data_IF_825007890792
#
_entry.id   IF_825007890792
#
_cell.length_a   1.000
_cell.length_b   1.000
_cell.length_c   1.000
_cell.angle_alpha   90.00
_cell.angle_beta   90.00
_cell.angle_gamma   90.00
#
_symmetry.space_group_name_H-M   'P 1'
#
loop_
_entity.id
_entity.type
_entity.pdbx_description
1 polymer ?
#
# COMPACT_ATOMS: atom_id res chain seq x y z
N UNK A 1 78.69 17.85 4.46
CA UNK A 1 77.95 16.36 3.92
C UNK A 1 78.33 15.96 5.36
N UNK A 2 76.74 15.14 5.66
CA UNK A 2 76.60 14.92 6.96
C UNK A 2 74.77 14.31 6.75
N UNK A 3 74.85 13.08 6.72
CA UNK A 3 73.47 12.20 6.35
C UNK A 3 72.83 12.89 7.46
N UNK A 4 70.92 12.42 7.58
CA UNK A 4 70.23 12.52 8.49
C UNK A 4 70.10 10.83 8.64
N UNK A 5 69.85 11.03 10.26
CA UNK A 5 69.96 9.69 11.14
C UNK A 5 68.98 9.08 10.55
N UNK A 6 68.65 7.56 10.78
CA UNK A 6 67.84 6.59 10.42
C UNK A 6 66.33 6.75 11.30
N UNK A 7 65.48 7.32 10.52
CA UNK A 7 64.20 7.20 11.11
C UNK A 7 63.57 5.84 11.46
N UNK A 8 63.16 5.58 12.78
CA UNK A 8 62.87 4.12 13.65
C UNK A 8 61.95 3.66 12.66
N UNK A 9 61.77 2.88 11.78
CA UNK A 9 61.08 1.89 10.94
C UNK A 9 60.25 0.90 12.28
N UNK A 10 59.36 0.95 12.51
CA UNK A 10 58.50 0.28 13.24
C UNK A 10 58.82 -0.72 12.98
N UNK A 11 58.64 -1.86 13.64
CA UNK A 11 58.37 -3.69 13.73
C UNK A 11 57.76 -3.97 15.07
N UNK A 12 56.49 -3.81 14.98
CA UNK A 12 55.55 -4.43 15.68
C UNK A 12 55.82 -6.21 14.77
N UNK A 13 56.02 -6.90 15.79
CA UNK A 13 55.70 -8.24 14.89
C UNK A 13 54.53 -8.68 15.81
N UNK A 14 53.55 -8.64 14.96
CA UNK A 14 52.43 -9.17 15.45
C UNK A 14 51.95 -11.16 15.16
N UNK A 15 52.37 -11.82 16.41
CA UNK A 15 51.70 -13.01 16.01
C UNK A 15 50.30 -13.08 15.17
N UNK A 16 50.18 -13.47 14.29
CA UNK A 16 49.02 -14.22 14.03
C UNK A 16 48.22 -15.02 15.14
N UNK A 17 47.47 -14.59 16.04
CA UNK A 17 46.36 -15.18 16.62
C UNK A 17 44.82 -15.58 16.38
N UNK A 18 44.71 -16.39 15.83
CA UNK A 18 43.36 -16.43 15.40
C UNK A 18 42.48 -16.69 16.69
N UNK A 19 42.35 -15.50 16.83
CA UNK A 19 40.91 -15.75 18.26
C UNK A 19 39.87 -14.60 17.24
N UNK A 20 38.78 -15.02 16.93
CA UNK A 20 37.42 -14.06 16.62
C UNK A 20 37.10 -14.22 17.68
N UNK A 21 37.18 -12.68 18.52
CA UNK A 21 36.51 -12.29 19.79
C UNK A 21 35.16 -11.94 19.82
N UNK A 22 34.35 -12.81 19.31
CA UNK A 22 32.81 -12.16 19.49
C UNK A 22 32.31 -11.95 20.13
N UNK A 23 32.75 -10.12 19.87
CA UNK A 23 32.07 -9.26 20.80
C UNK A 23 30.04 -8.94 20.57
N UNK A 24 29.80 -9.37 22.21
CA UNK A 24 28.49 -9.74 22.20
C UNK A 24 28.21 -8.03 22.07
N UNK A 25 26.89 -7.95 21.18
CA UNK A 25 26.04 -7.16 21.26
C UNK A 25 25.68 -6.45 22.82
N UNK A 26 26.15 -4.87 23.02
CA UNK A 26 25.59 -4.51 24.44
C UNK A 26 24.17 -3.97 24.17
N UNK A 27 23.26 -4.45 25.66
CA UNK A 27 21.70 -4.47 25.42
C UNK A 27 21.45 -3.37 26.55
N UNK A 28 22.87 -2.49 26.63
CA UNK A 28 22.54 -1.33 27.93
C UNK A 28 23.32 -0.02 26.95
N UNK A 29 22.30 0.85 27.06
CA UNK A 29 22.41 2.25 26.65
C UNK A 29 23.36 3.14 27.29
N UNK A 30 24.22 2.55 28.74
CA UNK A 30 25.23 3.34 29.66
C UNK A 30 26.67 2.89 29.04
N UNK A 31 27.06 4.16 28.23
CA UNK A 31 28.51 4.01 27.92
C UNK A 31 29.74 3.81 28.66
N UNK A 32 29.48 4.21 29.80
CA UNK A 32 30.31 3.64 31.10
C UNK A 32 31.02 2.70 31.29
N UNK A 33 29.92 1.13 30.91
CA UNK A 33 30.31 0.00 30.65
C UNK A 33 30.83 -0.83 29.44
N UNK A 34 30.78 0.06 28.61
CA UNK A 34 31.40 0.15 27.64
C UNK A 34 32.95 -0.34 27.02
N UNK A 35 33.18 -2.00 26.62
CA UNK A 35 34.66 -1.80 26.06
C UNK A 35 35.09 -1.38 25.41
N UNK A 36 36.50 -0.69 24.40
CA UNK A 36 37.01 -0.36 23.63
C UNK A 36 36.85 -0.70 22.47
N UNK A 37 36.75 -1.83 22.52
CA UNK A 37 36.38 -2.88 20.99
C UNK A 37 34.98 -2.66 20.96
N UNK A 38 33.31 -2.95 21.82
CA UNK A 38 32.68 -2.28 21.46
C UNK A 38 32.55 -1.06 20.88
N UNK A 39 32.89 -0.03 21.67
CA UNK A 39 32.91 1.40 20.90
C UNK A 39 33.16 1.72 19.88
N UNK A 40 34.26 0.94 19.33
CA UNK A 40 34.91 0.99 17.72
C UNK A 40 33.74 0.70 17.19
N UNK A 41 33.30 -0.93 17.28
CA UNK A 41 32.74 -1.64 16.17
C UNK A 41 30.84 -0.46 16.60
N UNK A 42 30.51 0.36 17.58
CA UNK A 42 29.52 0.90 17.13
C UNK A 42 29.48 2.18 16.54
N UNK A 43 31.21 2.83 16.50
CA UNK A 43 31.13 3.81 16.00
C UNK A 43 31.71 3.87 14.47
N UNK A 44 32.11 2.76 13.91
CA UNK A 44 31.50 1.80 12.83
C UNK A 44 30.16 1.79 12.28
N UNK A 45 29.13 1.18 12.98
CA UNK A 45 28.14 0.98 12.53
C UNK A 45 27.27 2.55 12.16
N UNK A 46 27.77 3.26 13.22
CA UNK A 46 27.47 4.96 13.37
C UNK A 46 27.82 5.55 11.64
N UNK A 47 29.35 5.27 11.39
CA UNK A 47 29.26 5.51 9.84
C UNK A 47 28.33 4.95 8.82
N UNK A 48 28.64 3.80 9.14
CA UNK A 48 27.06 2.72 8.32
C UNK A 48 26.19 3.34 7.95
N UNK A 49 25.33 4.07 9.38
CA UNK A 49 24.12 4.77 9.45
C UNK A 49 23.83 6.05 8.89
N UNK A 50 24.83 6.74 8.69
CA UNK A 50 25.09 7.69 8.09
C UNK A 50 25.23 7.59 6.44
N UNK A 51 26.20 6.99 6.33
CA UNK A 51 26.12 6.31 4.46
C UNK A 51 24.09 5.94 4.18
N UNK A 52 23.92 5.09 4.93
CA UNK A 52 22.26 4.89 5.05
C UNK A 52 21.83 6.21 4.68
N UNK A 53 21.77 6.87 5.90
CA UNK A 53 20.88 8.06 5.65
C UNK A 53 21.16 9.33 4.38
N UNK A 54 22.63 9.17 4.33
CA UNK A 54 22.89 9.68 2.87
C UNK A 54 22.12 9.55 1.59
N UNK A 55 22.21 8.30 1.39
CA UNK A 55 21.59 7.49 0.34
C UNK A 55 20.03 7.37 0.15
N UNK A 56 19.51 7.57 1.36
CA UNK A 56 18.28 7.79 1.55
C UNK A 56 17.90 9.42 1.09
N UNK A 57 18.27 9.90 1.77
CA UNK A 57 18.06 11.57 1.21
C UNK A 57 18.77 12.03 -0.37
N UNK A 58 19.54 11.06 -0.37
CA UNK A 58 20.40 11.33 -2.36
C UNK A 58 19.19 10.64 -3.26
N UNK A 59 18.09 10.03 -2.34
CA UNK A 59 17.38 9.01 -3.51
C UNK A 59 15.71 9.20 -3.42
N UNK A 60 15.51 9.98 -2.08
CA UNK A 60 14.20 10.19 -1.61
C UNK A 60 13.08 10.89 -2.81
N UNK A 61 13.90 12.13 -3.01
CA UNK A 61 13.17 12.65 -4.47
C UNK A 61 13.10 11.76 -5.90
N UNK A 62 14.12 10.81 -5.96
CA UNK A 62 13.73 10.00 -6.72
C UNK A 62 12.40 8.89 -6.68
N UNK A 63 12.37 8.75 -5.35
CA UNK A 63 11.60 7.71 -5.12
C UNK A 63 10.00 8.53 -5.28
N UNK A 64 10.26 9.93 -4.70
CA UNK A 64 8.79 10.51 -4.31
C UNK A 64 8.41 10.84 -6.27
N UNK A 65 9.38 10.70 -7.41
CA UNK A 65 9.37 11.07 -8.25
C UNK A 65 8.83 10.14 -8.90
N UNK A 66 9.29 8.62 -8.75
CA UNK A 66 8.60 7.72 -9.26
C UNK A 66 6.96 7.77 -8.43
N UNK A 67 6.88 7.37 -7.38
CA UNK A 67 5.50 7.53 -6.85
C UNK A 67 4.74 8.55 -7.73
N UNK A 68 4.82 9.87 -7.72
CA UNK A 68 4.35 10.93 -8.84
C UNK A 68 3.93 10.71 -10.24
N UNK A 69 4.90 10.00 -10.83
CA UNK A 69 4.98 9.45 -11.84
C UNK A 69 4.08 8.31 -12.15
N UNK A 70 3.80 7.23 -11.64
CA UNK A 70 2.91 5.96 -10.92
C UNK A 70 1.77 6.81 -10.87
N UNK A 71 1.37 7.69 -10.00
CA UNK A 71 0.15 8.29 -9.82
C UNK A 71 -0.45 9.12 -11.29
N UNK A 72 0.47 9.47 -12.22
CA UNK A 72 0.09 10.29 -12.87
C UNK A 72 -0.06 9.24 -14.18
N UNK A 73 0.76 8.54 -14.30
CA UNK A 73 0.36 6.98 -15.36
C UNK A 73 -0.84 6.35 -14.87
N UNK A 74 -1.28 6.62 -13.90
CA UNK A 74 -2.54 5.77 -13.35
C UNK A 74 -3.81 6.84 -14.14
N UNK A 75 -3.67 8.60 -13.79
CA UNK A 75 -3.99 9.44 -14.70
C UNK A 75 -4.04 10.06 -16.27
N UNK A 76 -2.91 9.36 -16.98
CA UNK A 76 -2.39 9.76 -17.65
C UNK A 76 -3.07 8.93 -18.92
N UNK A 77 -4.30 8.05 -18.41
CA UNK A 77 -5.41 7.38 -19.40
C UNK A 77 -6.80 8.37 -19.96
N UNK A 78 -6.59 9.65 -19.51
CA UNK A 78 -7.55 10.72 -19.56
C UNK A 78 -8.22 11.23 -20.67
N UNK A 79 -7.37 10.73 -21.99
CA UNK A 79 -8.33 11.14 -23.38
C UNK A 79 -9.35 10.06 -23.92
N UNK A 80 -9.24 9.08 -23.26
CA UNK A 80 -9.97 7.72 -23.72
C UNK A 80 -11.70 7.51 -22.75
N UNK A 81 -11.33 8.24 -21.14
CA UNK A 81 -12.40 8.30 -20.24
C UNK A 81 -13.37 8.81 -20.78
N UNK A 82 -13.55 9.52 -21.84
CA UNK A 82 -14.39 11.01 -22.34
C UNK A 82 -15.89 10.18 -22.85
N UNK A 83 -16.05 8.87 -22.99
CA UNK A 83 -17.35 8.16 -23.76
C UNK A 83 -17.86 7.30 -22.81
N UNK A 84 -17.73 7.41 -22.22
CA UNK A 84 -19.12 6.33 -21.27
C UNK A 84 -19.48 6.94 -19.83
N UNK A 85 -21.24 6.80 -20.46
CA UNK A 85 -21.81 7.09 -19.38
C UNK A 85 -21.55 6.65 -17.98
N UNK A 86 -22.17 7.21 -16.40
CA UNK A 86 -22.55 6.55 -15.04
C UNK A 86 -22.98 4.85 -15.14
N UNK A 87 -24.09 5.26 -15.66
CA UNK A 87 -25.04 3.81 -16.56
C UNK A 87 -24.13 2.78 -16.92
N UNK A 88 -23.41 3.12 -17.86
CA UNK A 88 -22.33 2.04 -18.46
C UNK A 88 -21.73 1.14 -16.86
N UNK A 89 -21.43 1.43 -15.92
CA UNK A 89 -20.99 1.21 -14.85
C UNK A 89 -21.92 0.24 -13.81
N UNK A 90 -23.32 0.71 -13.94
CA UNK A 90 -23.76 -0.17 -13.57
C UNK A 90 -24.94 -1.51 -14.10
N UNK A 91 -24.66 -0.93 -15.49
CA UNK A 91 -25.11 -1.81 -16.26
C UNK A 91 -23.74 -3.08 -15.91
N UNK A 92 -22.76 -3.05 -16.42
CA UNK A 92 -21.50 -3.44 -16.24
C UNK A 92 -21.66 -4.84 -14.53
N UNK A 93 -21.91 -3.87 -13.79
CA UNK A 93 -22.27 -4.48 -12.54
C UNK A 93 -23.44 -5.23 -12.64
N UNK A 94 -24.43 -4.90 -13.16
CA UNK A 94 -25.26 -6.16 -13.37
C UNK A 94 -25.46 -7.36 -14.11
N UNK A 95 -24.62 -7.16 -15.18
CA UNK A 95 -24.28 -8.05 -15.91
C UNK A 95 -23.11 -8.71 -15.03
N UNK A 96 -22.19 -8.45 -14.59
CA UNK A 96 -21.53 -9.60 -13.70
C UNK A 96 -21.91 -10.38 -12.87
N UNK A 97 -22.94 -9.36 -12.20
CA UNK A 97 -23.75 -10.27 -10.61
C UNK A 97 -24.77 -10.86 -11.32
N UNK A 98 -25.19 -11.16 -12.37
CA UNK A 98 -26.54 -11.62 -13.04
C UNK A 98 -26.15 -13.62 -12.77
N UNK A 99 -27.29 -13.89 -12.54
CA UNK A 99 -27.66 -16.07 -12.26
C UNK A 99 -25.90 -16.55 -13.55
N UNK A 100 -26.06 -15.81 -14.58
CA UNK A 100 -25.35 -15.98 -16.11
C UNK A 100 -23.70 -16.36 -15.65
N UNK A 101 -23.19 -14.89 -14.75
CA UNK A 101 -21.62 -14.57 -15.12
C UNK A 101 -21.14 -14.91 -13.61
N UNK A 102 -22.28 -14.58 -12.17
CA UNK A 102 -21.76 -14.58 -10.98
C UNK A 102 -21.04 -15.77 -10.74
N UNK A 103 -21.19 -16.84 -11.02
CA UNK A 103 -20.48 -17.99 -10.18
C UNK A 103 -18.98 -17.84 -11.32
N UNK A 104 -18.89 -17.64 -12.46
CA UNK A 104 -17.51 -17.60 -13.24
C UNK A 104 -16.74 -16.40 -12.60
N UNK A 105 -17.47 -14.85 -12.40
CA UNK A 105 -16.94 -14.00 -12.27
C UNK A 105 -16.10 -14.32 -10.91
N UNK A 106 -16.78 -14.78 -10.03
CA UNK A 106 -15.93 -14.94 -8.70
C UNK A 106 -14.79 -15.99 -8.67
N UNK A 107 -15.14 -17.11 -9.36
CA UNK A 107 -13.93 -18.62 -9.77
C UNK A 107 -12.44 -17.67 -10.83
N UNK A 108 -13.49 -16.70 -11.61
CA UNK A 108 -12.21 -15.82 -11.80
C UNK A 108 -11.32 -14.99 -11.45
N UNK A 109 -11.72 -14.33 -10.45
CA UNK A 109 -11.05 -13.52 -9.13
C UNK A 109 -10.10 -13.60 -8.59
N UNK A 110 -9.76 -14.98 -8.07
CA UNK A 110 -8.72 -15.83 -7.57
C UNK A 110 -8.34 -16.72 -7.73
N UNK A 111 -8.03 -16.94 -9.28
CA UNK A 111 -7.34 -18.88 -9.69
C UNK A 111 -6.95 -18.71 -11.03
N UNK A 112 -7.33 -18.22 -11.48
CA UNK A 112 -6.60 -17.92 -13.51
C UNK A 112 -5.04 -17.52 -12.89
N UNK A 113 -4.00 -17.94 -13.17
CA UNK A 113 -2.58 -17.90 -13.17
C UNK A 113 -2.47 -16.48 -14.92
N UNK A 114 -1.41 -15.95 -14.93
CA UNK A 114 -1.95 -14.87 -15.82
C UNK A 114 -1.18 -15.27 -17.23
N UNK A 115 -0.76 -16.37 -17.29
CA UNK A 115 -0.92 -17.08 -18.51
C UNK A 115 -2.19 -17.25 -19.71
N UNK A 116 -3.06 -17.67 -18.81
CA UNK A 116 -4.36 -18.27 -19.26
C UNK A 116 -5.70 -16.49 -19.50
N UNK A 117 -4.74 -15.58 -18.94
CA UNK A 117 -5.31 -14.48 -19.15
C UNK A 117 -5.11 -13.47 -20.54
N UNK A 118 -3.57 -13.98 -20.33
CA UNK A 118 -2.37 -13.55 -21.44
C UNK A 118 -2.80 -13.98 -22.91
N UNK A 119 -3.35 -14.98 -23.45
CA UNK A 119 -3.52 -16.15 -24.24
C UNK A 119 -4.92 -16.65 -24.64
N UNK A 120 -5.36 -15.33 -24.47
CA UNK A 120 -6.89 -15.56 -25.39
C UNK A 120 -7.72 -16.51 -24.42
N UNK A 121 -7.27 -17.12 -23.67
CA UNK A 121 -8.01 -18.39 -23.08
C UNK A 121 -9.36 -17.97 -22.08
N UNK A 122 -10.11 -16.84 -22.07
CA UNK A 122 -11.25 -17.12 -21.39
C UNK A 122 -12.13 -15.93 -22.13
N UNK A 123 -13.46 -16.68 -22.93
CA UNK A 123 -14.06 -15.94 -23.66
C UNK A 123 -15.18 -15.23 -22.47
N UNK A 124 -14.95 -15.42 -21.33
CA UNK A 124 -15.44 -14.43 -20.22
C UNK A 124 -16.15 -13.06 -20.76
N UNK A 125 -14.43 -12.61 -20.89
CA UNK A 125 -14.94 -10.93 -21.50
C UNK A 125 -15.50 -10.58 -22.17
N UNK A 126 -15.39 -11.42 -23.88
CA UNK A 126 -16.55 -11.36 -24.84
C UNK A 126 -17.57 -11.36 -24.61
N UNK A 127 -18.03 -12.36 -23.92
CA UNK A 127 -19.74 -13.24 -23.40
C UNK A 127 -20.35 -12.22 -22.24
N UNK A 128 -19.32 -11.54 -21.55
CA UNK A 128 -19.74 -10.42 -20.76
C UNK A 128 -20.08 -8.95 -21.64
N UNK A 129 -18.91 -8.83 -22.89
CA UNK A 129 -19.19 -7.79 -23.56
C UNK A 129 -20.58 -7.90 -24.86
N UNK A 130 -20.50 -9.13 -24.93
CA UNK A 130 -22.10 -9.59 -25.78
C UNK A 130 -23.06 -9.02 -25.27
N UNK A 131 -23.24 -9.71 -23.80
CA UNK A 131 -24.32 -9.83 -23.03
C UNK A 131 -24.57 -7.94 -22.57
N UNK A 132 -23.35 -7.26 -22.26
CA UNK A 132 -23.36 -5.96 -22.26
C UNK A 132 -23.97 -5.00 -23.42
N UNK A 133 -23.48 -5.75 -24.58
CA UNK A 133 -24.27 -5.22 -25.52
C UNK A 133 -25.57 -5.44 -25.55
N UNK A 134 -26.11 -5.98 -25.20
CA UNK A 134 -27.93 -7.10 -25.79
C UNK A 134 -28.60 -5.94 -25.48
N UNK A 135 -30.39 -6.01 -26.31
CA UNK A 135 -30.60 -4.77 -25.90
C UNK A 135 -32.08 -5.82 -24.42
N UNK A 136 -31.41 -6.31 -23.76
CA UNK A 136 -32.43 -7.41 -22.53
C UNK A 136 -32.34 -6.62 -21.89
N UNK A 137 -33.06 -5.82 -21.51
CA UNK A 137 -33.91 -5.47 -20.21
C UNK A 137 -33.23 -5.92 -18.77
N UNK A 138 -32.79 -7.00 -18.23
CA UNK A 138 -32.19 -7.83 -17.07
C UNK A 138 -31.54 -7.12 -16.73
N UNK A 139 -30.42 -5.87 -17.88
CA UNK A 139 -29.29 -5.64 -17.49
C UNK A 139 -29.60 -3.83 -16.92
N UNK A 140 -30.80 -3.72 -17.60
CA UNK A 140 -31.88 -1.73 -17.50
C UNK A 140 -31.94 -1.47 -15.75
N UNK A 141 -32.16 -2.20 -14.89
CA UNK A 141 -32.47 -2.33 -13.76
C UNK A 141 -31.36 -1.20 -12.53
N UNK A 142 -31.94 -0.72 -11.99
CA UNK A 142 -31.23 -0.70 -10.84
C UNK A 142 -31.57 -0.97 -9.38
N UNK A 143 -30.88 -1.59 -8.39
CA UNK A 143 -31.69 -2.34 -7.56
C UNK A 143 -32.07 -1.35 -6.27
N UNK A 144 -31.20 -0.27 -6.53
CA UNK A 144 -32.05 0.60 -5.26
C UNK A 144 -32.71 1.94 -6.20
N UNK A 145 -33.71 2.27 -5.30
CA UNK A 145 -34.35 3.36 -5.56
C UNK A 145 -34.16 5.00 -4.85
N UNK A 146 -32.93 4.64 -4.47
CA UNK A 146 -32.56 6.07 -3.55
C UNK A 146 -32.30 7.36 -4.74
N UNK A 147 -32.63 8.55 -4.06
CA UNK A 147 -32.71 9.73 -4.86
C UNK A 147 -31.14 9.78 -5.03
N UNK A 148 -29.95 9.41 -4.80
CA UNK A 148 -28.46 9.55 -5.25
C UNK A 148 -28.84 8.66 -6.70
N UNK A 149 -29.20 7.92 -7.31
CA UNK A 149 -29.74 7.24 -8.50
C UNK A 149 -30.35 7.63 -9.12
N UNK A 150 -31.50 8.74 -9.25
CA UNK A 150 -32.61 9.26 -10.07
C UNK A 150 -32.02 9.46 -11.09
N UNK A 151 -31.07 10.07 -11.26
CA UNK A 151 -30.30 10.39 -12.76
C UNK A 151 -29.26 9.45 -13.41
N UNK A 152 -29.25 8.59 -13.00
CA UNK A 152 -28.49 6.81 -13.70
C UNK A 152 -29.54 6.40 -14.83
N UNK A 153 -29.55 6.21 -15.89
CA UNK A 153 -29.89 5.71 -17.06
C UNK A 153 -29.10 4.45 -17.26
N UNK A 154 -29.46 3.50 -16.90
CA UNK A 154 -28.63 1.88 -17.68
C UNK A 154 -28.85 1.02 -18.74
N UNK A 155 -30.39 1.84 -19.18
CA UNK A 155 -30.50 1.47 -20.37
C UNK A 155 -30.00 2.08 -21.44
N UNK A 156 -29.70 3.33 -21.72
CA UNK A 156 -28.58 4.17 -22.38
C UNK A 156 -27.39 3.65 -21.82
N UNK A 157 -26.96 2.30 -22.81
CA UNK A 157 -25.44 1.87 -22.91
C UNK A 157 -25.08 2.24 -24.15
N UNK A 158 -23.47 2.37 -23.90
CA UNK A 158 -22.60 2.51 -25.53
C UNK A 158 -21.69 0.96 -25.51
N UNK A 159 -21.72 0.19 -26.77
CA UNK A 159 -20.83 -0.59 -26.94
C UNK A 159 -19.44 -0.52 -26.11
N UNK A 160 -19.07 -1.75 -25.14
CA UNK A 160 -17.55 -1.27 -24.69
C UNK A 160 -16.90 -2.50 -25.23
N UNK A 161 -15.59 -2.49 -25.60
CA UNK A 161 -14.30 -3.96 -25.94
C UNK A 161 -14.56 -4.81 -24.63
N UNK A 162 -14.48 -5.77 -24.36
CA UNK A 162 -14.03 -6.90 -23.33
C UNK A 162 -12.91 -6.27 -22.69
N UNK A 163 -11.93 -5.86 -23.09
CA UNK A 163 -10.88 -5.03 -22.58
C UNK A 163 -11.10 -4.00 -21.87
N UNK A 164 -12.06 -2.92 -22.31
CA UNK A 164 -12.43 -1.52 -21.50
C UNK A 164 -13.32 -2.48 -20.32
N UNK A 165 -13.92 -2.85 -20.40
CA UNK A 165 -15.13 -3.74 -19.67
C UNK A 165 -14.30 -3.82 -18.29
N UNK A 166 -13.49 -4.66 -18.60
CA UNK A 166 -12.78 -5.33 -17.67
C UNK A 166 -11.53 -4.33 -16.81
N UNK A 167 -11.64 -3.13 -17.32
CA UNK A 167 -10.92 -2.06 -16.53
C UNK A 167 -11.98 -1.46 -16.17
N UNK A 168 -13.12 -1.28 -16.55
CA UNK A 168 -13.98 -0.95 -15.75
C UNK A 168 -14.42 -1.41 -14.63
N UNK A 169 -14.31 -2.45 -14.52
CA UNK A 169 -14.58 -3.92 -13.01
C UNK A 169 -13.67 -3.52 -12.33
N UNK A 170 -12.26 -3.61 -12.63
CA UNK A 170 -10.92 -3.25 -12.07
C UNK A 170 -11.70 -1.82 -11.05
N UNK A 171 -12.23 -0.58 -11.65
CA UNK A 171 -12.08 0.57 -11.25
C UNK A 171 -12.93 0.51 -10.36
N UNK A 172 -14.35 0.15 -10.39
CA UNK A 172 -15.32 -0.08 -9.39
C UNK A 172 -15.12 -0.74 -8.37
N UNK A 173 -14.10 -1.77 -8.99
CA UNK A 173 -13.08 -2.83 -7.46
C UNK A 173 -12.87 -1.89 -6.63
N UNK A 174 -12.18 -1.13 -7.04
CA UNK A 174 -11.20 -0.28 -6.48
C UNK A 174 -11.92 1.22 -5.72
N UNK A 175 -13.05 1.61 -6.27
CA UNK A 175 -13.53 2.55 -5.93
C UNK A 175 -14.57 1.61 -4.26
N UNK A 176 -14.99 1.21 -4.63
CA UNK A 176 -15.54 0.16 -3.60
C UNK A 176 -14.64 0.01 -2.45
N UNK A 177 -13.26 -0.70 -2.78
CA UNK A 177 -12.01 -1.22 -1.47
C UNK A 177 -11.63 0.52 -0.66
N UNK A 178 -11.53 1.43 -1.81
CA UNK A 178 -11.71 2.65 -1.20
C UNK A 178 -12.44 3.05 -0.45
N UNK A 179 -13.94 2.63 -0.46
CA UNK A 179 -14.82 3.79 0.39
C UNK A 179 -15.32 2.64 1.51
N UNK A 180 -15.23 1.13 1.34
CA UNK A 180 -15.03 0.63 2.86
C UNK A 180 -13.80 0.72 3.84
N UNK A 181 -12.74 1.29 2.81
CA UNK A 181 -11.08 1.54 3.79
C UNK A 181 -11.85 2.54 4.27
N UNK A 182 -12.29 3.87 4.15
CA UNK A 182 -12.45 4.93 4.24
C UNK A 182 -13.71 4.92 5.77
N UNK A 183 -14.77 4.00 5.78
CA UNK A 183 -15.79 3.84 6.39
C UNK A 183 -14.92 3.21 7.88
N UNK A 184 -14.24 1.79 7.39
CA UNK A 184 -13.39 1.75 8.50
C UNK A 184 -12.66 2.55 8.85
N UNK A 185 -11.98 3.45 8.57
CA UNK A 185 -11.11 4.46 9.10
C UNK A 185 -11.64 5.34 9.96
N UNK A 186 -12.99 5.33 9.31
CA UNK A 186 -14.19 6.59 10.22
C UNK A 186 -14.30 6.01 11.63
N UNK A 187 -15.13 4.73 11.70
CA UNK A 187 -15.08 4.16 12.60
C UNK A 187 -13.91 3.94 13.90
N UNK A 188 -12.53 3.29 12.98
CA UNK A 188 -11.60 3.68 14.09
C UNK A 188 -11.29 4.62 14.22
N UNK A 189 -10.88 5.99 13.79
CA UNK A 189 -11.21 7.05 14.52
C UNK A 189 -12.37 7.57 15.45
N UNK A 190 -13.16 6.95 15.46
CA UNK A 190 -14.33 7.50 16.40
C UNK A 190 -14.42 6.63 18.05
N UNK A 191 -13.44 6.03 17.57
CA UNK A 191 -13.57 4.75 18.69
C UNK A 191 -12.08 5.39 19.60
N UNK A 192 -11.06 5.40 18.28
CA UNK A 192 -9.61 6.40 19.50
C UNK A 192 -10.37 7.23 20.39
N UNK A 193 -11.14 8.36 19.66
CA UNK A 193 -11.64 9.34 20.20
C UNK A 193 -12.29 9.34 21.97
N UNK A 194 -13.02 7.80 21.78
CA UNK A 194 -13.85 7.74 22.76
C UNK A 194 -13.05 6.91 23.73
N UNK A 195 -11.77 6.41 23.30
CA UNK A 195 -10.89 5.83 24.23
C UNK A 195 -9.90 6.82 25.32
N UNK A 196 -8.98 7.71 24.76
CA UNK A 196 -8.63 9.25 24.98
C UNK A 196 -9.59 9.65 25.68
N UNK A 197 -11.20 10.04 25.68
CA UNK A 197 -12.24 10.43 26.51
C UNK A 197 -11.97 9.67 28.34
N UNK A 198 -12.16 8.03 27.84
CA UNK A 198 -12.32 7.30 28.63
C UNK A 198 -11.13 7.83 29.67
N UNK A 199 -9.52 7.05 29.33
CA UNK A 199 -8.64 7.74 30.25
C UNK A 199 -8.33 8.93 30.53
N UNK A 200 -9.03 10.23 30.21
CA UNK A 200 -8.97 11.52 30.47
C UNK A 200 -9.85 11.18 31.98
N UNK A 201 -10.78 10.83 31.61
CA UNK A 201 -11.98 10.49 32.81
C UNK A 201 -11.46 9.36 34.17
N UNK A 202 -10.82 8.53 33.66
CA UNK A 202 -10.20 7.42 34.32
C UNK A 202 -9.08 8.35 35.64
N UNK A 203 -8.26 9.08 34.54
CA UNK A 203 -7.14 9.81 35.36
C UNK A 203 -8.05 10.89 36.45
N UNK A 204 -9.28 11.73 36.07
CA UNK A 204 -9.77 12.54 36.92
C UNK A 204 -10.49 11.89 38.12
N UNK A 205 -10.78 10.82 37.84
CA UNK A 205 -11.17 10.17 39.19
C UNK A 205 -10.21 9.29 40.33
N UNK A 206 -8.88 9.10 39.52
CA UNK A 206 -8.46 8.64 40.16
C UNK A 206 -7.50 9.60 40.89
N UNK A 207 -7.53 11.17 40.54
CA UNK A 207 -7.05 12.35 41.29
C UNK A 207 -8.08 12.68 42.54
N UNK A 208 -9.62 12.57 42.31
CA UNK A 208 -10.52 13.09 42.72
C UNK A 208 -10.43 11.95 44.30
N UNK A 209 -10.23 10.20 43.76
CA UNK A 209 -10.17 9.45 45.15
C UNK A 209 -8.42 10.06 45.92
N UNK A 210 -7.64 10.42 45.38
CA UNK A 210 -6.47 10.51 46.10
C UNK A 210 -6.73 12.15 46.90
N UNK A 211 -7.24 12.50 46.16
CA UNK A 211 -7.09 13.78 47.17
C UNK A 211 -8.34 13.80 48.08
N UNK A 212 -9.43 12.94 48.07
CA UNK A 212 -10.44 12.26 49.31
C UNK A 212 -10.03 11.56 50.16
N UNK A 213 -8.83 11.07 50.17
CA UNK A 213 -8.35 10.31 51.08
C UNK A 213 -7.22 10.86 52.18
N UNK A 214 -7.37 12.03 51.83
CA UNK A 214 -6.37 13.28 52.69
C UNK A 214 -7.16 14.11 53.70
#
# INVERSE_FOLDING_TARGET
>A
MTAPAPSSKWTVAAPLDSRKRTIRPTTSDSYGDWTLDQLKLDNTRKQDRVELLKAWDSNKEAVQALVVRQRKRSKGVSEEEERRSAGCMFRLINVLFSDRFFDSFLTSGNLLPRDVLDDGGSTFWFDVANAFASDTTEYDTLISGDAVFEDIDTSSHMVHSAVKLKRMSKEVSSHFARAEAAEVGHVLAECLEKKKMLESNINELESEIINGLR
#
